data_IF_348012797573
#
_entry.id   IF_348012797573
#
_cell.length_a   1.000
_cell.length_b   1.000
_cell.length_c   1.000
_cell.angle_alpha   90.00
_cell.angle_beta   90.00
_cell.angle_gamma   90.00
#
_symmetry.space_group_name_H-M   'P 1'
#
loop_
_entity.id
_entity.type
_entity.pdbx_description
1 polymer ?
#
# COMPACT_ATOMS: atom_id res chain seq x y z
N UNK A 1 -17.35 -14.20 -22.93
CA UNK A 1 -18.24 -13.34 -21.87
C UNK A 1 -18.45 -14.11 -19.93
N UNK A 2 -16.88 -13.40 -19.53
CA UNK A 2 -17.23 -14.16 -18.32
C UNK A 2 -17.94 -12.93 -17.08
N UNK A 3 -18.70 -13.29 -16.42
CA UNK A 3 -19.31 -12.66 -15.37
C UNK A 3 -18.58 -12.71 -14.11
N UNK A 4 -17.16 -12.15 -14.14
CA UNK A 4 -16.83 -12.19 -12.53
C UNK A 4 -17.69 -11.49 -11.89
N UNK A 5 -18.18 -12.83 -10.89
CA UNK A 5 -18.86 -12.11 -9.92
C UNK A 5 -18.62 -10.74 -9.20
N UNK A 6 -19.23 -9.50 -9.05
CA UNK A 6 -18.31 -8.56 -7.76
C UNK A 6 -18.36 -9.32 -6.77
N UNK A 7 -16.97 -9.55 -5.93
CA UNK A 7 -16.56 -9.46 -4.46
C UNK A 7 -16.52 -8.07 -4.17
N UNK A 8 -17.38 -7.14 -3.17
CA UNK A 8 -17.38 -5.97 -2.24
C UNK A 8 -17.60 -6.74 -1.07
N UNK A 9 -16.32 -6.12 0.00
CA UNK A 9 -16.58 -6.42 1.20
C UNK A 9 -17.11 -4.47 2.04
N UNK A 10 -18.07 -4.51 2.34
CA UNK A 10 -18.96 -2.80 2.81
C UNK A 10 -17.98 -2.86 4.48
N UNK A 11 -17.50 -1.99 4.80
CA UNK A 11 -17.22 -1.08 5.96
C UNK A 11 -18.69 -0.37 6.16
N UNK A 12 -19.66 -1.25 7.27
CA UNK A 12 -20.71 -0.55 8.05
C UNK A 12 -20.95 0.39 8.65
N UNK A 13 -19.59 0.75 9.54
CA UNK A 13 -19.36 1.83 10.66
C UNK A 13 -18.14 2.19 10.78
N UNK A 14 -18.30 3.18 10.59
CA UNK A 14 -16.48 4.11 10.38
C UNK A 14 -16.79 4.70 11.96
N UNK A 15 -15.85 4.77 12.81
CA UNK A 15 -15.86 5.54 13.79
C UNK A 15 -14.88 6.31 14.08
N UNK A 16 -15.00 7.62 14.29
CA UNK A 16 -13.37 8.40 14.70
C UNK A 16 -13.13 8.89 16.12
N UNK A 17 -11.87 8.62 16.49
CA UNK A 17 -12.11 8.70 17.85
C UNK A 17 -10.52 9.26 18.07
N UNK A 18 -10.71 10.55 18.84
CA UNK A 18 -9.89 11.66 19.22
C UNK A 18 -8.66 10.90 20.30
N UNK A 19 -7.67 10.47 20.14
CA UNK A 19 -6.92 10.04 21.04
C UNK A 19 -5.79 11.12 21.14
N UNK A 20 -4.89 11.01 22.36
CA UNK A 20 -3.92 11.59 22.50
C UNK A 20 -4.20 12.91 22.88
N UNK A 21 -5.23 13.31 23.21
CA UNK A 21 -6.03 14.89 22.79
C UNK A 21 -4.99 15.54 24.30
N UNK A 22 -3.75 16.77 24.06
CA UNK A 22 -3.25 17.61 24.71
C UNK A 22 -3.43 19.18 24.72
N UNK A 23 -3.93 19.82 25.35
CA UNK A 23 -4.36 20.91 25.71
C UNK A 23 -2.98 21.80 26.08
N UNK A 24 -2.69 23.08 24.91
CA UNK A 24 -1.34 23.72 24.47
C UNK A 24 -1.67 24.65 25.20
N UNK A 25 -0.40 25.58 25.68
CA UNK A 25 -0.52 26.52 26.40
C UNK A 25 -0.70 28.09 25.83
N UNK A 26 -0.68 27.78 24.41
CA UNK A 26 -1.50 28.77 23.19
C UNK A 26 -2.92 29.08 23.27
N UNK A 27 -3.73 27.83 23.89
CA UNK A 27 -5.28 27.87 23.15
C UNK A 27 -5.39 27.16 22.52
N UNK A 28 -4.18 25.99 21.40
CA UNK A 28 -4.68 25.14 20.58
C UNK A 28 -4.94 23.67 21.30
N UNK A 29 -5.93 22.51 20.84
CA UNK A 29 -6.09 21.48 21.13
C UNK A 29 -5.16 20.35 19.86
N UNK A 30 -4.01 19.65 20.55
CA UNK A 30 -3.09 18.49 19.57
C UNK A 30 -4.04 17.54 19.66
N UNK A 31 -4.79 16.45 18.79
CA UNK A 31 -5.08 15.54 19.45
C UNK A 31 -4.59 14.29 17.98
N UNK A 32 -4.85 12.90 18.10
CA UNK A 32 -4.48 12.09 16.98
C UNK A 32 -6.12 11.48 16.55
N UNK A 33 -6.10 11.40 15.62
CA UNK A 33 -7.71 10.83 14.98
C UNK A 33 -7.25 9.56 14.81
N UNK A 34 -8.13 9.03 15.85
CA UNK A 34 -7.80 7.32 15.12
C UNK A 34 -9.36 6.47 14.78
N UNK A 35 -9.08 5.94 13.00
CA UNK A 35 -10.67 5.70 12.62
C UNK A 35 -10.22 4.19 12.70
N UNK A 36 -11.68 3.45 13.92
CA UNK A 36 -12.00 2.51 13.34
C UNK A 36 -13.17 1.93 12.91
N UNK A 37 -12.67 1.02 11.90
CA UNK A 37 -13.32 0.25 10.61
C UNK A 37 -14.48 -0.78 11.10
N UNK A 38 -15.47 -0.96 11.19
CA UNK A 38 -16.14 -2.40 11.29
C UNK A 38 -16.78 -2.99 10.21
N UNK A 39 -16.29 -4.25 9.82
CA UNK A 39 -16.76 -4.99 8.79
C UNK A 39 -18.27 -4.95 8.78
N UNK A 40 -18.89 -5.00 8.18
CA UNK A 40 -20.94 -5.06 8.00
C UNK A 40 -21.06 -6.73 7.30
N UNK A 41 -21.69 -7.56 7.80
CA UNK A 41 -21.00 -8.71 6.89
C UNK A 41 -22.85 -9.26 6.32
N UNK A 42 -23.94 -8.28 7.06
CA UNK A 42 -25.08 -7.87 6.72
C UNK A 42 -25.11 -7.19 5.52
N UNK A 43 -24.59 -6.42 4.58
CA UNK A 43 -24.27 -5.74 3.25
C UNK A 43 -23.29 -5.84 2.50
N UNK A 44 -22.27 -6.82 2.86
CA UNK A 44 -21.56 -7.47 2.26
C UNK A 44 -21.98 -8.69 1.46
N UNK A 45 -21.62 -8.69 0.10
CA UNK A 45 -21.65 -10.01 -0.48
C UNK A 45 -20.44 -10.71 -0.19
N UNK A 46 -19.85 -10.46 0.48
CA UNK A 46 -18.72 -11.98 0.70
C UNK A 46 -17.80 -10.87 2.03
N UNK A 47 -16.98 -12.34 2.38
CA UNK A 47 -16.14 -11.97 3.98
C UNK A 47 -15.12 -10.96 3.55
N UNK A 48 -14.65 -10.34 4.55
CA UNK A 48 -13.46 -10.14 4.75
C UNK A 48 -11.80 -10.74 4.53
N UNK A 49 -12.04 -11.98 4.43
CA UNK A 49 -11.19 -13.43 4.23
C UNK A 49 -10.84 -14.06 2.90
N UNK A 50 -12.37 -13.45 1.86
CA UNK A 50 -12.33 -13.51 -0.29
C UNK A 50 -11.13 -13.25 -0.30
N UNK A 51 -10.99 -14.19 -1.64
CA UNK A 51 -9.90 -13.73 -2.12
C UNK A 51 -10.44 -12.89 -3.73
N UNK A 52 -9.81 -12.08 -3.71
CA UNK A 52 -9.88 -10.52 -4.59
C UNK A 52 -8.69 -10.93 -5.55
N UNK A 53 -8.72 -10.92 -6.90
CA UNK A 53 -7.96 -10.53 -7.95
C UNK A 53 -7.94 -9.19 -8.33
N UNK A 54 -6.09 -8.66 -7.50
CA UNK A 54 -6.60 -7.14 -8.20
C UNK A 54 -5.72 -6.73 -9.20
N UNK A 55 -5.24 -5.78 -9.93
CA UNK A 55 -3.66 -5.52 -10.68
C UNK A 55 -2.95 -5.49 -9.06
N UNK A 56 -1.65 -5.14 -9.37
CA UNK A 56 -0.41 -4.79 -8.80
C UNK A 56 -0.27 -3.53 -8.39
N UNK A 57 -1.09 -2.80 -7.29
CA UNK A 57 -0.92 -1.57 -7.01
C UNK A 57 0.54 -0.98 -6.91
N UNK A 58 1.19 -1.76 -6.00
CA UNK A 58 2.83 -1.62 -5.91
C UNK A 58 3.83 -1.54 -6.86
N UNK A 59 3.72 -2.65 -7.70
CA UNK A 59 3.99 -2.62 -9.08
C UNK A 59 3.58 -1.28 -9.73
N UNK A 60 2.36 -1.29 -10.08
CA UNK A 60 1.57 -0.19 -11.17
C UNK A 60 2.42 1.35 -10.66
N UNK A 61 2.38 1.76 -8.88
CA UNK A 61 2.88 2.39 -9.17
C UNK A 61 4.70 3.07 -8.84
N UNK A 62 5.30 2.31 -8.85
CA UNK A 62 6.55 2.22 -9.41
C UNK A 62 6.61 2.02 -10.73
N UNK A 63 6.10 1.38 -11.56
CA UNK A 63 5.97 1.54 -13.17
C UNK A 63 6.03 3.19 -13.47
N UNK A 64 4.79 3.44 -13.26
CA UNK A 64 4.44 4.50 -13.41
C UNK A 64 5.12 6.15 -13.25
N UNK A 65 5.85 5.97 -11.62
CA UNK A 65 7.15 7.04 -11.44
C UNK A 65 8.32 6.39 -12.22
N UNK A 66 8.47 5.39 -12.73
CA UNK A 66 9.66 5.47 -13.67
C UNK A 66 9.54 5.36 -14.80
N UNK A 67 8.36 5.85 -15.96
CA UNK A 67 8.11 6.09 -17.01
C UNK A 67 9.29 7.35 -17.90
N UNK A 68 9.52 8.14 -17.03
CA UNK A 68 10.46 9.43 -17.33
C UNK A 68 11.63 9.01 -17.11
N UNK A 69 11.66 7.54 -16.20
CA UNK A 69 13.44 7.59 -16.01
C UNK A 69 13.89 7.58 -17.02
N UNK A 70 15.43 7.17 -16.91
CA UNK A 70 16.70 6.83 -17.66
C UNK A 70 16.28 5.15 -18.47
N UNK A 71 16.90 5.53 -19.32
CA UNK A 71 16.41 4.01 -20.76
C UNK A 71 17.22 2.86 -19.32
N UNK A 72 18.15 3.03 -18.91
CA UNK A 72 18.98 1.87 -18.59
C UNK A 72 18.31 1.46 -17.20
N UNK A 73 18.00 2.21 -16.30
CA UNK A 73 16.65 2.60 -15.24
C UNK A 73 15.71 1.66 -15.13
N UNK A 74 14.73 1.97 -16.66
CA UNK A 74 13.82 1.33 -17.09
C UNK A 74 14.46 -0.47 -17.20
N UNK A 75 15.28 -0.35 -17.71
CA UNK A 75 15.09 -1.81 -18.46
C UNK A 75 15.87 -2.60 -17.00
N UNK A 76 16.50 -1.94 -16.19
CA UNK A 76 17.51 -2.75 -15.17
C UNK A 76 15.93 -3.11 -13.98
N UNK A 77 14.84 -2.23 -13.86
CA UNK A 77 13.41 -2.52 -13.59
C UNK A 77 12.68 -3.46 -13.69
N UNK A 78 12.92 -3.37 -15.32
CA UNK A 78 11.92 -4.74 -15.95
C UNK A 78 12.98 -5.55 -16.01
N UNK A 79 14.36 -5.58 -15.56
CA UNK A 79 15.13 -7.11 -14.67
C UNK A 79 14.95 -7.71 -13.92
N UNK A 80 14.23 -6.75 -12.80
CA UNK A 80 14.25 -6.66 -11.08
C UNK A 80 12.80 -7.62 -11.23
N UNK A 81 11.97 -7.25 -11.76
CA UNK A 81 10.61 -7.76 -11.82
C UNK A 81 10.52 -8.53 -12.46
N UNK A 82 11.12 -9.42 -13.14
CA UNK A 82 11.26 -10.57 -13.99
C UNK A 82 11.73 -11.73 -13.06
N UNK A 83 13.15 -10.97 -12.11
CA UNK A 83 13.47 -11.92 -10.67
C UNK A 83 13.23 -12.25 -9.91
N UNK A 84 12.53 -11.17 -9.42
CA UNK A 84 11.18 -11.41 -8.44
C UNK A 84 10.00 -12.10 -8.90
N UNK A 85 9.54 -12.71 -10.23
CA UNK A 85 8.30 -12.93 -10.50
C UNK A 85 6.95 -12.38 -10.53
N UNK A 86 7.28 -10.92 -10.21
CA UNK A 86 6.13 -10.08 -9.58
C UNK A 86 5.35 -9.92 -11.15
N UNK A 87 3.86 -10.51 -10.71
CA UNK A 87 2.52 -10.25 -11.45
C UNK A 87 2.13 -9.08 -11.97
N UNK A 88 1.36 -9.21 -12.54
CA UNK A 88 0.60 -7.67 -13.05
C UNK A 88 -1.08 -7.94 -12.16
N UNK A 89 -1.10 -8.67 -12.21
CA UNK A 89 -2.58 -8.99 -11.17
C UNK A 89 -1.67 -10.12 -9.97
N UNK A 90 -2.36 -9.48 -8.82
CA UNK A 90 -2.62 -10.23 -7.42
C UNK A 90 -3.55 -11.22 -6.83
N UNK A 91 -3.34 -12.06 -6.19
CA UNK A 91 -4.33 -12.93 -5.35
C UNK A 91 -4.09 -12.21 -4.09
N UNK A 92 -5.22 -11.64 -3.56
CA UNK A 92 -5.23 -11.55 -1.70
C UNK A 92 -6.70 -11.40 -1.52
N UNK A 93 -6.90 -12.30 0.33
CA UNK A 93 -7.86 -11.50 0.65
C UNK A 93 -8.25 -10.10 0.60
N UNK A 94 -9.87 -9.67 0.70
CA UNK A 94 -10.07 -8.19 1.01
C UNK A 94 -9.83 -7.23 2.75
N UNK A 95 -9.30 -8.26 3.61
CA UNK A 95 -8.70 -8.05 4.93
C UNK A 95 -6.82 -7.20 4.25
N UNK A 96 -6.63 -8.66 3.23
CA UNK A 96 -5.13 -7.88 3.46
C UNK A 96 -4.64 -6.57 2.34
N UNK A 97 -6.12 -6.56 1.19
CA UNK A 97 -5.89 -5.30 0.65
C UNK A 97 -6.64 -3.90 1.35
N UNK A 98 -7.03 -3.85 2.20
CA UNK A 98 -7.54 -2.89 3.19
C UNK A 98 -6.00 -3.06 3.94
N UNK A 99 -5.83 -3.68 4.79
CA UNK A 99 -4.99 -3.72 5.82
C UNK A 99 -3.52 -3.78 5.83
N UNK A 100 -2.67 -4.20 4.98
CA UNK A 100 -1.69 -4.70 4.60
C UNK A 100 -1.52 -5.96 4.02
N UNK A 101 -0.74 -6.03 2.97
CA UNK A 101 -0.05 -7.33 2.39
C UNK A 101 1.48 -7.19 2.35
N UNK A 102 2.16 -7.67 2.15
CA UNK A 102 3.73 -7.81 2.25
C UNK A 102 3.89 -7.84 0.16
N UNK A 103 4.77 -7.30 -0.21
CA UNK A 103 4.91 -6.87 -1.83
C UNK A 103 6.57 -7.17 -2.04
N UNK A 104 6.84 -8.31 -2.75
CA UNK A 104 8.42 -8.24 -3.22
C UNK A 104 8.85 -6.97 -3.15
N UNK A 105 8.12 -6.05 -4.12
CA UNK A 105 9.05 -5.00 -4.22
C UNK A 105 9.18 -3.91 -2.76
N UNK A 106 7.78 -4.00 -1.75
CA UNK A 106 8.33 -3.47 -1.04
C UNK A 106 9.38 -4.16 0.02
N UNK A 107 9.31 -5.37 -0.41
CA UNK A 107 10.42 -5.99 0.49
C UNK A 107 11.90 -5.53 -0.04
N UNK A 108 12.01 -5.57 -1.35
CA UNK A 108 13.57 -5.22 -1.98
C UNK A 108 13.77 -3.44 -1.68
N UNK A 109 12.73 -2.76 -1.11
CA UNK A 109 12.70 -1.11 -1.41
C UNK A 109 13.60 -1.57 0.45
N UNK A 110 13.09 -1.85 1.46
CA UNK A 110 13.71 -2.09 2.81
C UNK A 110 14.81 -2.55 2.50
N UNK A 111 15.53 -3.55 1.98
CA UNK A 111 16.28 -3.86 1.70
C UNK A 111 17.50 -3.39 1.26
N UNK A 112 17.57 -2.77 0.35
CA UNK A 112 18.18 -1.18 -0.21
C UNK A 112 17.88 0.14 -0.12
N UNK A 113 16.98 0.43 0.75
CA UNK A 113 16.77 2.09 1.04
C UNK A 113 17.74 1.95 2.62
N UNK A 114 18.59 2.97 2.32
CA UNK A 114 19.65 3.38 3.62
C UNK A 114 18.78 3.48 4.95
N UNK A 115 19.32 2.86 6.54
CA UNK A 115 18.36 3.35 7.58
C UNK A 115 17.85 4.57 8.20
N UNK A 116 18.67 5.46 7.49
CA UNK A 116 18.34 6.60 7.63
C UNK A 116 17.00 7.31 6.96
N UNK A 117 16.84 6.81 6.17
CA UNK A 117 15.00 6.78 5.29
C UNK A 117 14.69 5.83 5.16
N UNK A 118 14.24 5.02 6.34
CA UNK A 118 13.61 3.55 6.30
C UNK A 118 11.79 4.47 6.03
N UNK A 119 11.35 3.40 5.27
CA UNK A 119 9.73 3.24 4.74
C UNK A 119 9.49 3.42 6.42
N UNK A 120 8.36 4.32 6.40
CA UNK A 120 7.18 4.20 7.84
C UNK A 120 6.37 3.02 7.69
N UNK A 121 6.51 2.23 6.60
CA UNK A 121 5.33 1.06 6.57
C UNK A 121 6.25 -0.45 5.87
N UNK A 122 5.65 -1.59 6.30
CA UNK A 122 6.18 -2.64 6.49
C UNK A 122 5.39 -3.32 5.13
N UNK A 123 4.05 -3.49 4.67
CA UNK A 123 3.11 -3.82 4.06
C UNK A 123 2.04 -2.75 3.36
N UNK A 124 1.56 -3.14 1.91
CA UNK A 124 0.91 -2.15 1.09
C UNK A 124 -0.32 -2.39 1.77
N UNK A 125 -1.38 -1.45 2.04
CA UNK A 125 -2.55 -1.84 2.54
C UNK A 125 -3.60 -0.64 1.69
N UNK A 126 -4.70 0.12 1.06
CA UNK A 126 -5.61 0.56 0.85
C UNK A 126 -5.85 1.64 1.91
N UNK A 127 -6.43 1.27 3.45
CA UNK A 127 -6.49 2.03 4.40
C UNK A 127 -5.43 1.42 5.72
N UNK A 128 -4.00 0.99 4.65
CA UNK A 128 -2.45 1.15 5.63
C UNK A 128 -1.58 2.21 5.18
N UNK A 129 -1.39 2.74 6.40
CA UNK A 129 -0.42 4.51 6.28
C UNK A 129 -1.25 5.20 5.39
N UNK A 130 -0.53 6.15 5.17
CA UNK A 130 -1.22 7.59 4.43
C UNK A 130 -1.15 7.17 3.09
N UNK A 131 -2.47 6.81 2.39
CA UNK A 131 -2.05 6.77 0.58
C UNK A 131 -0.68 7.64 0.35
N UNK A 132 -0.55 8.61 0.19
CA UNK A 132 0.47 9.40 -0.48
C UNK A 132 2.04 9.62 -0.09
N UNK A 133 2.11 8.78 1.04
CA UNK A 133 3.77 8.30 1.75
C UNK A 133 3.46 6.94 0.75
N UNK A 134 2.84 6.43 0.64
CA UNK A 134 3.20 4.66 0.03
C UNK A 134 3.64 5.15 -1.44
N UNK A 135 2.78 6.19 -2.37
CA UNK A 135 3.40 6.09 -3.52
C UNK A 135 4.54 7.05 -3.61
N UNK A 136 5.20 7.61 -2.82
CA UNK A 136 6.64 8.53 -2.81
C UNK A 136 7.79 7.56 -1.94
N UNK A 137 7.39 6.22 -1.72
CA UNK A 137 8.03 5.23 -0.94
C UNK A 137 8.22 4.40 -2.33
N UNK A 138 7.87 4.38 -3.20
CA UNK A 138 8.17 3.26 -4.15
C UNK A 138 9.36 3.94 -5.25
N UNK A 139 9.24 5.42 -5.53
CA UNK A 139 10.26 6.11 -5.82
C UNK A 139 12.15 6.20 -5.08
N UNK A 140 11.83 6.49 -4.21
CA UNK A 140 13.24 6.53 -3.37
C UNK A 140 14.34 5.43 -3.57
N UNK A 141 13.69 3.93 -3.22
CA UNK A 141 14.22 2.64 -3.14
C UNK A 141 14.99 2.47 -4.26
N UNK A 142 14.52 2.60 -5.20
CA UNK A 142 14.75 2.50 -6.86
C UNK A 142 15.31 3.55 -7.39
N UNK A 143 15.32 4.87 -7.24
CA UNK A 143 16.75 5.81 -7.35
C UNK A 143 18.31 5.10 -6.50
N UNK A 144 18.14 4.56 -5.60
CA UNK A 144 19.33 4.10 -4.65
C UNK A 144 19.74 2.92 -5.31
N UNK A 145 18.79 1.63 -5.96
CA UNK A 145 19.44 0.77 -6.64
C UNK A 145 20.03 1.29 -7.74
N UNK A 146 20.11 2.22 -8.58
CA UNK A 146 21.00 2.11 -9.75
C UNK A 146 21.90 3.53 -9.86
N UNK A 147 22.06 3.77 -8.79
CA UNK A 147 23.20 4.79 -8.40
C UNK A 147 24.06 4.78 -7.34
N UNK A 148 24.78 3.54 -6.66
CA UNK A 148 25.71 2.52 -6.31
C UNK A 148 26.25 1.81 -6.38
#
# INVERSE_FOLDING_TARGET
>A
MLLKRRVYARIGKETWEKVNVSFNENGTVSFHQRKVFQFDPKNSKGDVDDMVVIPNIPMLSATSQSKHAARFLRLAMASIMDILKIKPFVEVSVHQLLWGYEDPLLKLAKDVVPKDQKLPYDEFGLMYGDPLTTLAVLFFPMYYIFLS
#
